data_IF_139486108700
#
_entry.id   IF_139486108700
#
_cell.length_a   1.000
_cell.length_b   1.000
_cell.length_c   1.000
_cell.angle_alpha   90.00
_cell.angle_beta   90.00
_cell.angle_gamma   90.00
#
_symmetry.space_group_name_H-M   'P 1'
#
loop_
_entity.id
_entity.type
_entity.pdbx_description
1 polymer ?
#
# COMPACT_ATOMS: atom_id res chain seq x y z
N UNK A 1 3.42 13.11 66.73
CA UNK A 1 3.59 14.04 65.87
C UNK A 1 4.02 13.40 64.49
N UNK A 2 5.22 12.68 64.37
CA UNK A 2 5.59 12.18 63.16
C UNK A 2 4.33 11.63 62.36
N UNK A 3 3.63 10.45 62.92
CA UNK A 3 2.66 9.71 61.94
C UNK A 3 1.86 10.58 61.73
N UNK A 4 0.77 11.74 62.56
CA UNK A 4 -0.23 12.67 62.00
C UNK A 4 0.48 13.49 61.09
N UNK A 5 1.52 13.89 60.88
CA UNK A 5 2.31 14.71 59.85
C UNK A 5 2.44 13.90 58.80
N UNK A 6 2.53 12.42 58.35
CA UNK A 6 2.90 12.05 57.29
C UNK A 6 1.39 11.45 56.85
N UNK A 7 0.21 11.52 57.72
CA UNK A 7 -1.02 10.90 57.49
C UNK A 7 -1.27 12.51 56.75
N UNK A 8 -1.29 13.25 57.19
CA UNK A 8 -1.92 15.05 56.52
C UNK A 8 -1.36 14.95 55.12
N UNK A 9 0.58 14.09 55.23
CA UNK A 9 0.69 14.78 53.98
C UNK A 9 0.28 13.53 52.77
N UNK A 10 0.25 12.52 53.53
CA UNK A 10 -0.32 11.37 52.55
C UNK A 10 -1.63 11.68 52.00
N UNK A 11 -2.34 12.40 52.68
CA UNK A 11 -3.83 13.12 52.25
C UNK A 11 -4.01 13.90 51.33
N UNK A 12 -3.00 14.70 51.68
CA UNK A 12 -2.65 15.97 50.80
C UNK A 12 -2.44 15.33 49.13
N UNK A 13 -1.58 14.35 49.00
CA UNK A 13 -0.64 14.18 47.95
C UNK A 13 -1.95 13.09 47.10
N UNK A 14 -3.02 12.20 48.04
CA UNK A 14 -4.14 12.02 47.30
C UNK A 14 -5.03 12.87 46.79
N UNK A 15 -5.34 13.81 47.67
CA UNK A 15 -6.40 14.83 46.85
C UNK A 15 -5.93 15.37 45.72
N UNK A 16 -4.27 15.68 45.68
CA UNK A 16 -3.70 16.19 44.53
C UNK A 16 -3.52 15.58 43.64
N UNK A 17 -3.37 14.33 43.92
CA UNK A 17 -3.83 12.97 42.51
C UNK A 17 -4.81 13.11 41.71
N UNK A 18 -6.07 13.18 42.84
CA UNK A 18 -7.27 12.67 42.19
C UNK A 18 -7.73 13.93 41.61
N UNK A 19 -7.30 15.46 42.15
CA UNK A 19 -7.95 16.65 41.51
C UNK A 19 -6.79 16.88 40.29
N UNK A 20 -5.83 16.44 39.75
CA UNK A 20 -5.05 16.48 38.95
C UNK A 20 -5.48 15.13 37.63
N UNK A 21 -5.95 13.88 38.19
CA UNK A 21 -7.06 12.88 37.18
C UNK A 21 -7.93 13.73 36.55
N UNK A 22 -8.79 14.23 37.94
CA UNK A 22 -10.08 14.83 37.66
C UNK A 22 -9.88 15.76 36.84
N UNK A 23 -9.28 16.79 36.80
CA UNK A 23 -8.66 18.07 35.98
C UNK A 23 -8.17 17.56 34.52
N UNK A 24 -7.64 16.16 34.26
CA UNK A 24 -6.89 15.52 33.18
C UNK A 24 -7.83 15.23 32.46
N UNK A 25 -9.03 14.59 33.33
CA UNK A 25 -10.79 13.68 32.12
C UNK A 25 -11.60 15.54 32.15
N UNK A 26 -11.58 16.14 32.82
CA UNK A 26 -11.99 17.15 32.41
C UNK A 26 -11.96 18.44 31.57
N UNK A 27 -10.44 18.27 31.18
CA UNK A 27 -9.52 19.08 29.61
C UNK A 27 -10.03 17.84 28.59
N UNK A 28 -10.04 16.61 28.58
CA UNK A 28 -10.16 15.54 27.61
C UNK A 28 -11.98 14.79 26.95
N UNK A 29 -12.01 15.83 27.63
CA UNK A 29 -13.69 15.57 27.43
C UNK A 29 -14.59 16.72 26.80
N UNK A 30 -15.03 16.23 25.44
CA UNK A 30 -16.35 17.22 24.55
C UNK A 30 -17.31 17.67 25.72
N UNK A 31 -17.91 16.73 26.15
CA UNK A 31 -19.17 16.68 26.80
C UNK A 31 -18.90 16.98 28.61
N UNK A 32 -18.56 18.55 28.66
CA UNK A 32 -17.65 18.79 29.76
C UNK A 32 -19.18 19.09 31.15
N UNK A 33 -20.52 19.25 30.87
CA UNK A 33 -21.66 19.33 31.30
C UNK A 33 -22.08 17.68 32.21
N UNK A 34 -22.42 16.40 30.87
CA UNK A 34 -22.27 15.83 31.63
C UNK A 34 -21.24 15.25 32.62
N UNK A 35 -20.26 15.33 32.65
CA UNK A 35 -19.30 14.93 33.99
C UNK A 35 -18.85 15.36 35.09
N UNK A 36 -19.34 16.54 34.82
CA UNK A 36 -19.53 17.57 36.45
C UNK A 36 -20.82 17.37 36.72
N UNK A 37 -21.92 16.79 36.15
CA UNK A 37 -23.30 16.64 36.84
C UNK A 37 -22.83 14.90 37.35
N UNK A 38 -22.01 14.17 36.69
CA UNK A 38 -21.75 12.95 37.47
C UNK A 38 -20.65 13.23 38.60
N UNK A 39 -20.04 13.36 38.83
CA UNK A 39 -19.38 14.43 39.88
C UNK A 39 -19.93 14.92 41.17
N UNK A 40 -21.02 15.55 40.52
CA UNK A 40 -22.14 15.75 41.81
C UNK A 40 -22.72 15.02 42.51
N UNK A 41 -23.52 13.93 41.50
CA UNK A 41 -24.11 12.55 42.16
C UNK A 41 -23.07 11.99 43.32
N UNK A 42 -22.13 11.68 42.16
CA UNK A 42 -20.84 10.67 43.11
C UNK A 42 -20.57 11.13 44.34
N UNK A 43 -20.30 12.93 44.50
CA UNK A 43 -20.42 13.51 45.87
C UNK A 43 -21.42 13.45 46.81
N UNK A 44 -22.27 13.52 46.19
CA UNK A 44 -23.93 13.23 46.98
C UNK A 44 -23.97 11.93 47.67
N UNK A 45 -23.86 11.07 47.12
CA UNK A 45 -24.30 9.46 47.50
C UNK A 45 -23.08 8.91 48.12
N UNK A 46 -21.37 9.69 48.17
CA UNK A 46 -20.53 9.11 48.78
C UNK A 46 -20.83 10.53 50.21
N UNK A 47 -21.18 11.44 50.16
CA UNK A 47 -22.02 12.49 51.50
C UNK A 47 -22.55 11.23 51.74
N UNK A 48 -23.58 11.10 51.34
CA UNK A 48 -24.59 10.06 52.07
C UNK A 48 -24.38 9.10 52.57
N UNK A 49 -23.59 8.42 52.18
CA UNK A 49 -22.85 6.98 52.63
C UNK A 49 -22.09 7.39 53.79
N UNK A 50 -20.95 8.61 53.92
CA UNK A 50 -20.06 8.83 54.61
C UNK A 50 -20.87 9.25 56.32
N UNK A 51 -22.07 10.17 56.20
CA UNK A 51 -22.26 11.35 57.11
C UNK A 51 -23.49 10.81 57.42
N UNK A 52 -24.18 9.56 56.87
CA UNK A 52 -25.82 9.05 57.16
C UNK A 52 -25.49 7.76 57.47
N UNK A 53 -24.58 6.71 57.15
CA UNK A 53 -24.46 5.50 57.04
C UNK A 53 -23.31 5.30 57.81
N UNK A 54 -22.10 5.75 57.47
CA UNK A 54 -21.23 4.95 58.17
C UNK A 54 -21.20 4.90 59.52
N UNK A 55 -21.96 6.24 60.33
CA UNK A 55 -21.91 6.12 61.48
C UNK A 55 -22.98 5.37 62.19
N UNK A 56 -23.92 5.13 61.19
CA UNK A 56 -25.42 4.09 61.56
C UNK A 56 -24.12 3.04 61.52
N UNK A 57 -23.66 2.37 60.45
CA UNK A 57 -23.28 1.36 60.54
C UNK A 57 -22.17 0.78 61.54
N UNK A 58 -21.61 1.87 62.31
CA UNK A 58 -20.31 1.74 62.72
C UNK A 58 -20.42 1.93 64.63
N UNK A 59 -21.81 2.59 65.00
CA UNK A 59 -22.33 2.41 66.41
C UNK A 59 -22.79 1.11 66.28
N UNK A 60 -23.10 0.12 65.33
CA UNK A 60 -23.40 -1.80 65.71
C UNK A 60 -25.54 -1.35 65.85
N UNK A 61 -25.22 -2.74 66.01
CA UNK A 61 -26.85 -3.04 66.16
C UNK A 61 -28.02 -3.49 64.70
N UNK A 62 -28.97 -3.51 65.51
CA UNK A 62 -30.11 -4.19 64.13
C UNK A 62 -30.45 -2.86 62.95
N UNK A 63 -30.42 -2.11 63.49
CA UNK A 63 -30.34 -0.69 62.70
C UNK A 63 -29.04 -0.81 61.21
N UNK A 64 -28.14 -0.96 62.30
CA UNK A 64 -26.92 -1.14 60.71
C UNK A 64 -26.75 -1.94 60.25
N UNK A 65 -27.23 -3.49 60.66
CA UNK A 65 -27.16 -4.12 59.94
C UNK A 65 -28.69 -4.54 59.03
N UNK A 66 -29.23 -4.45 59.46
CA UNK A 66 -30.89 -4.23 58.57
C UNK A 66 -30.97 -3.22 57.93
N UNK A 67 -30.62 -1.86 58.11
CA UNK A 67 -31.10 -0.95 57.22
C UNK A 67 -29.06 0.14 56.69
N UNK A 68 -28.55 -0.29 57.20
CA UNK A 68 -27.00 0.42 57.24
C UNK A 68 -26.68 -0.56 56.01
N UNK A 69 -26.31 -1.83 55.79
CA UNK A 69 -25.84 -2.27 55.09
C UNK A 69 -26.49 -2.46 53.96
N UNK A 70 -27.90 -2.86 53.51
CA UNK A 70 -28.09 -2.65 52.58
C UNK A 70 -28.62 -1.45 51.28
N UNK A 71 -28.50 -0.17 52.40
CA UNK A 71 -28.64 0.96 52.00
C UNK A 71 -26.92 1.31 51.54
N UNK A 72 -25.78 0.58 52.15
CA UNK A 72 -24.75 0.79 51.68
C UNK A 72 -24.37 0.24 49.86
N UNK A 73 -24.91 -1.26 49.82
CA UNK A 73 -25.24 -1.92 48.69
C UNK A 73 -25.82 -1.00 47.16
N UNK A 74 -26.60 -0.66 47.50
CA UNK A 74 -27.68 0.48 46.92
C UNK A 74 -26.61 1.72 46.19
N UNK A 75 -26.10 2.31 47.51
CA UNK A 75 -25.35 3.17 46.87
C UNK A 75 -24.23 2.61 46.45
N UNK A 76 -23.44 1.70 46.61
CA UNK A 76 -22.34 1.41 45.69
C UNK A 76 -23.10 0.93 44.06
N UNK A 77 -23.90 0.38 44.20
CA UNK A 77 -24.83 -0.05 42.66
C UNK A 77 -25.06 1.22 41.71
N UNK A 78 -25.60 2.21 42.71
CA UNK A 78 -26.10 3.61 42.15
C UNK A 78 -24.46 3.79 41.28
N UNK A 79 -23.17 4.37 42.31
CA UNK A 79 -22.13 4.20 42.11
C UNK A 79 -21.70 3.60 40.26
N UNK A 80 -22.01 2.22 40.62
CA UNK A 80 -21.40 1.55 39.24
C UNK A 80 -22.42 1.64 38.50
N UNK A 81 -23.33 1.81 38.60
CA UNK A 81 -24.00 2.10 37.08
C UNK A 81 -23.38 3.29 36.43
N UNK A 82 -23.40 4.55 37.10
CA UNK A 82 -22.86 5.60 36.71
C UNK A 82 -22.00 6.13 36.07
N UNK A 83 -20.73 5.36 36.77
CA UNK A 83 -19.46 5.23 36.15
C UNK A 83 -19.57 3.93 35.02
N UNK A 84 -20.04 3.03 34.91
CA UNK A 84 -19.63 1.43 33.83
C UNK A 84 -19.55 2.30 32.89
N UNK A 85 -20.52 2.78 32.03
CA UNK A 85 -20.03 3.57 30.53
C UNK A 85 -18.99 3.70 30.64
N UNK A 86 -18.41 5.30 31.41
CA UNK A 86 -16.98 5.84 31.29
C UNK A 86 -16.19 5.27 31.57
N UNK A 87 -16.15 3.77 31.88
CA UNK A 87 -15.00 2.76 32.47
C UNK A 87 -14.92 1.98 31.28
N UNK A 88 -15.83 1.28 30.91
CA UNK A 88 -15.80 0.58 29.55
C UNK A 88 -15.56 0.98 28.51
N UNK A 89 -15.59 2.13 28.00
CA UNK A 89 -15.14 3.35 27.02
C UNK A 89 -13.72 3.27 27.39
N UNK A 90 -13.02 4.03 28.72
CA UNK A 90 -11.79 3.74 29.07
C UNK A 90 -11.16 2.74 28.62
N UNK A 91 -11.28 1.47 29.39
CA UNK A 91 -10.88 0.54 29.40
C UNK A 91 -10.65 -0.29 28.20
N UNK A 92 -12.03 0.16 27.12
CA UNK A 92 -11.65 -0.46 25.71
C UNK A 92 -10.81 0.27 25.01
N UNK A 93 -10.50 1.63 25.09
CA UNK A 93 -9.37 2.54 24.86
C UNK A 93 -8.11 1.65 24.66
N UNK A 94 -8.17 1.71 25.67
CA UNK A 94 -6.75 1.10 26.18
C UNK A 94 -6.29 0.23 25.50
N UNK A 95 -7.27 -0.95 24.86
CA UNK A 95 -7.16 -2.40 24.55
C UNK A 95 -6.86 -2.08 23.26
N UNK A 96 -7.83 -1.35 22.53
CA UNK A 96 -8.09 -0.86 20.79
C UNK A 96 -7.23 -0.28 21.15
N UNK A 97 -6.64 1.11 21.71
CA UNK A 97 -5.44 1.85 21.43
C UNK A 97 -3.89 0.81 21.20
N UNK A 98 -4.04 -0.03 21.47
CA UNK A 98 -2.86 -1.81 21.32
C UNK A 98 -3.04 -1.60 19.77
N UNK A 99 -4.16 -2.07 19.57
CA UNK A 99 -4.51 -2.93 17.92
C UNK A 99 -5.21 -1.58 16.98
N UNK A 100 -5.45 -0.37 16.86
CA UNK A 100 -5.64 0.41 16.40
C UNK A 100 -4.73 2.18 16.28
N UNK A 101 -3.48 1.70 17.04
CA UNK A 101 -2.43 3.18 16.79
C UNK A 101 -3.01 4.00 17.80
N UNK A 102 -3.77 3.88 19.15
CA UNK A 102 -4.26 5.04 19.43
C UNK A 102 -4.81 6.17 18.92
N UNK A 103 -5.65 7.09 19.85
CA UNK A 103 -6.54 7.61 19.44
C UNK A 103 -6.06 9.29 18.76
N UNK A 104 -5.29 8.40 17.69
CA UNK A 104 -4.72 9.63 16.08
C UNK A 104 -6.12 10.17 15.18
N UNK A 105 -6.63 10.67 16.05
CA UNK A 105 -7.60 11.29 14.47
C UNK A 105 -7.19 10.81 12.95
N UNK A 106 -8.14 10.25 12.79
CA UNK A 106 -7.99 9.25 11.24
C UNK A 106 -6.92 10.73 10.26
N UNK A 107 -6.02 10.12 10.24
CA UNK A 107 -4.78 10.83 9.48
C UNK A 107 -5.30 10.94 8.23
N UNK A 108 -5.43 12.68 7.69
CA UNK A 108 -6.37 13.07 6.79
C UNK A 108 -5.99 12.33 5.57
N UNK A 109 -5.91 11.07 4.78
CA UNK A 109 -5.42 10.43 4.10
C UNK A 109 -7.29 11.04 2.84
N UNK A 110 -6.69 10.64 1.71
CA UNK A 110 -7.77 10.85 0.76
C UNK A 110 -8.47 9.53 0.82
N UNK A 111 -9.94 9.55 1.36
CA UNK A 111 -10.98 8.83 1.17
C UNK A 111 -10.65 7.71 0.40
N UNK A 112 -10.45 6.58 0.43
CA UNK A 112 -10.00 5.61 -0.87
C UNK A 112 -10.93 4.79 -0.80
N UNK A 113 -11.49 4.56 0.19
CA UNK A 113 -12.76 3.43 0.14
C UNK A 113 -13.93 4.27 -0.52
N UNK A 114 -14.51 5.44 -0.22
CA UNK A 114 -15.29 6.16 -0.98
C UNK A 114 -15.11 5.93 -2.84
N UNK A 115 -14.00 6.27 -3.10
CA UNK A 115 -13.38 6.24 -4.35
C UNK A 115 -13.63 4.51 -5.08
N UNK A 116 -13.15 3.49 -4.01
CA UNK A 116 -13.35 2.49 -4.56
C UNK A 116 -14.47 1.47 -4.48
N UNK A 117 -15.57 2.25 -3.67
CA UNK A 117 -17.10 1.66 -3.47
C UNK A 117 -17.22 2.23 -4.79
N UNK A 118 -17.11 3.44 -5.19
CA UNK A 118 -17.89 3.92 -7.02
C UNK A 118 -17.25 3.07 -7.58
N UNK A 119 -15.94 3.22 -8.25
CA UNK A 119 -15.34 2.14 -8.99
C UNK A 119 -16.22 0.82 -8.70
N UNK A 120 -16.50 -0.19 -7.81
CA UNK A 120 -16.92 -1.54 -8.00
C UNK A 120 -18.36 -1.14 -8.27
N UNK A 121 -18.99 -0.23 -8.04
CA UNK A 121 -20.38 0.21 -8.05
C UNK A 121 -20.54 0.48 -10.02
N UNK A 122 -19.83 0.48 -10.69
CA UNK A 122 -19.07 0.71 -12.24
C UNK A 122 -19.68 3.00 -12.13
N UNK A 123 -18.97 3.01 -11.33
CA UNK A 123 -19.25 4.69 -11.26
C UNK A 123 -17.92 5.38 -11.86
N UNK A 124 -17.39 4.98 -12.76
CA UNK A 124 -16.10 5.22 -13.12
C UNK A 124 -15.70 7.02 -13.09
N UNK A 125 -16.57 8.17 -13.88
CA UNK A 125 -16.12 9.32 -13.87
C UNK A 125 -16.56 9.79 -12.45
N UNK A 126 -18.09 9.47 -11.62
CA UNK A 126 -18.01 9.76 -10.31
C UNK A 126 -16.77 9.21 -8.98
N UNK A 127 -16.01 8.43 -9.87
CA UNK A 127 -15.31 7.93 -8.53
C UNK A 127 -13.78 8.83 -9.09
N UNK A 128 -13.74 9.30 -10.52
CA UNK A 128 -12.31 10.38 -10.49
C UNK A 128 -12.47 11.25 -10.41
N UNK A 129 -14.02 12.01 -10.78
CA UNK A 129 -14.13 13.33 -9.78
C UNK A 129 -14.00 13.31 -8.34
N UNK A 130 -14.60 12.64 -7.79
CA UNK A 130 -14.42 12.61 -5.76
C UNK A 130 -12.82 12.30 -6.10
N UNK A 131 -12.11 11.79 -6.68
CA UNK A 131 -10.76 11.67 -6.49
C UNK A 131 -9.94 13.39 -7.06
N UNK A 132 -10.25 13.77 -7.72
CA UNK A 132 -10.02 14.89 -8.08
C UNK A 132 -10.27 16.07 -6.73
N UNK A 133 -11.69 16.15 -6.45
CA UNK A 133 -12.34 17.10 -5.28
C UNK A 133 -10.59 16.53 -4.01
N UNK A 134 -10.88 15.48 -3.74
CA UNK A 134 -9.74 15.00 -2.39
C UNK A 134 -7.91 15.46 -2.23
N UNK A 135 -7.90 15.48 -4.11
CA UNK A 135 -6.16 15.74 -4.65
C UNK A 135 -6.68 17.74 -4.48
N UNK A 136 -7.86 18.48 -4.34
CA UNK A 136 -7.99 19.37 -4.18
C UNK A 136 -6.91 19.75 -2.85
N UNK A 137 -7.83 19.10 -1.40
CA UNK A 137 -6.99 19.12 -0.30
C UNK A 137 -5.50 18.71 0.31
N UNK A 138 -5.22 17.84 -1.08
CA UNK A 138 -4.20 17.13 -1.04
C UNK A 138 -3.01 16.64 -1.97
N UNK A 139 -3.04 18.23 -3.04
CA UNK A 139 -2.63 18.34 -4.22
C UNK A 139 -1.04 17.27 -4.63
N UNK A 140 0.01 16.82 -3.70
CA UNK A 140 1.31 16.21 -4.09
C UNK A 140 0.89 14.58 -3.23
N UNK A 141 -0.17 14.18 -3.14
CA UNK A 141 -0.23 12.61 -2.70
C UNK A 141 0.00 12.02 -4.03
N UNK A 142 0.79 11.21 -4.01
CA UNK A 142 1.13 10.48 -5.18
C UNK A 142 0.20 9.76 -5.18
N UNK A 143 -0.14 8.86 -4.14
CA UNK A 143 -1.21 7.76 -4.41
C UNK A 143 -2.67 7.79 -4.82
N UNK A 144 -2.99 9.15 -4.68
CA UNK A 144 -4.18 9.48 -4.82
C UNK A 144 -4.21 10.02 -6.67
N UNK A 145 -2.86 10.97 -6.92
CA UNK A 145 -2.59 10.58 -8.29
C UNK A 145 -2.80 9.93 -8.85
N UNK A 146 -2.05 8.71 -8.34
CA UNK A 146 -1.89 6.94 -9.19
C UNK A 146 -3.28 6.53 -9.22
N UNK A 147 -3.70 6.59 -8.49
CA UNK A 147 -5.78 6.10 -8.24
C UNK A 147 -6.53 6.74 -9.46
N UNK A 148 -6.25 8.20 -9.60
CA UNK A 148 -6.72 8.81 -10.45
C UNK A 148 -6.69 8.77 -11.74
N UNK A 149 -5.48 8.55 -11.87
CA UNK A 149 -4.67 8.57 -13.41
C UNK A 149 -4.98 6.72 -13.74
N UNK A 150 -5.30 5.81 -13.08
CA UNK A 150 -5.64 4.50 -13.06
C UNK A 150 -7.03 4.34 -13.51
N UNK A 151 -8.17 5.25 -12.75
CA UNK A 151 -9.74 5.33 -13.07
C UNK A 151 -9.52 6.10 -14.69
N UNK A 152 -8.99 6.42 -15.00
CA UNK A 152 -8.58 7.72 -15.86
C UNK A 152 -8.10 6.29 -17.08
N UNK A 153 -7.11 5.82 -17.24
CA UNK A 153 -6.30 5.15 -18.17
C UNK A 153 -7.55 3.82 -18.55
N UNK A 154 -7.59 3.35 -17.34
CA UNK A 154 -8.22 1.62 -17.03
C UNK A 154 -9.62 2.31 -17.42
N UNK A 155 -10.48 2.47 -16.76
CA UNK A 155 -11.41 2.30 -16.17
C UNK A 155 -12.61 3.47 -17.45
N UNK A 156 -12.47 4.69 -18.08
CA UNK A 156 -12.78 5.75 -18.12
C UNK A 156 -11.94 5.55 -20.09
N UNK A 157 -10.73 4.80 -20.10
CA UNK A 157 -10.22 4.46 -21.57
C UNK A 157 -9.30 5.80 -21.80
N UNK A 158 -9.55 6.64 -21.02
CA UNK A 158 -9.19 8.61 -21.28
C UNK A 158 -7.90 8.38 -21.19
N UNK A 159 -6.70 7.88 -21.91
CA UNK A 159 -5.25 7.89 -21.69
C UNK A 159 -4.59 9.53 -21.34
N UNK A 160 -5.42 10.23 -22.88
CA UNK A 160 -4.71 11.75 -22.77
C UNK A 160 -4.95 12.30 -20.96
N UNK A 161 -5.77 12.34 -20.57
CA UNK A 161 -5.82 12.34 -18.88
C UNK A 161 -5.19 12.24 -18.59
N UNK A 162 -5.32 10.53 -18.48
CA UNK A 162 -4.33 9.81 -17.33
C UNK A 162 -2.73 10.37 -17.80
N UNK A 163 -2.30 10.70 -18.57
CA UNK A 163 -1.05 11.20 -19.32
C UNK A 163 -0.61 12.28 -18.22
N UNK A 164 -1.70 13.53 -18.16
CA UNK A 164 -1.82 14.21 -18.40
C UNK A 164 -1.28 14.60 -16.28
N UNK A 165 -2.42 13.77 -15.83
CA UNK A 165 -2.05 13.43 -14.14
C UNK A 165 -0.67 12.83 -13.95
N UNK A 166 -0.05 12.12 -14.91
CA UNK A 166 1.39 11.86 -14.34
C UNK A 166 2.27 12.55 -15.08
N UNK A 167 2.36 13.41 -16.10
CA UNK A 167 2.97 14.37 -15.88
C UNK A 167 3.09 15.50 -14.90
N UNK A 168 2.38 15.94 -14.37
CA UNK A 168 1.84 16.91 -12.92
C UNK A 168 2.65 16.17 -12.20
N UNK A 169 2.77 14.66 -12.10
CA UNK A 169 3.39 14.23 -10.80
C UNK A 169 4.53 14.41 -10.89
N UNK A 170 5.03 14.43 -12.08
CA UNK A 170 6.40 14.08 -12.73
C UNK A 170 7.42 15.61 -12.45
N UNK A 171 5.95 16.48 -12.67
CA UNK A 171 6.95 17.81 -12.67
C UNK A 171 6.82 17.88 -10.98
N UNK A 172 6.41 17.74 -9.98
CA UNK A 172 5.91 17.92 -8.48
C UNK A 172 7.71 16.85 -8.13
N UNK A 173 8.45 18.02 -7.61
CA UNK A 173 9.52 17.63 -6.89
C UNK A 173 9.82 16.69 -5.60
N UNK A 174 8.71 16.73 -4.96
CA UNK A 174 8.80 16.42 -3.55
C UNK A 174 8.56 15.23 -3.96
N UNK A 175 8.50 14.15 -5.03
CA UNK A 175 8.23 12.90 -4.74
C UNK A 175 9.87 12.09 -5.30
N UNK A 176 9.72 10.96 -4.37
CA UNK A 176 10.59 10.00 -4.50
C UNK A 176 11.30 9.01 -5.61
N UNK A 177 12.55 9.14 -6.18
CA UNK A 177 12.68 8.70 -7.33
C UNK A 177 11.83 8.03 -8.02
N UNK A 178 11.73 6.49 -7.25
CA UNK A 178 11.51 4.99 -7.40
C UNK A 178 9.50 5.42 -7.62
N UNK A 179 9.19 6.12 -7.15
CA UNK A 179 7.81 6.67 -7.25
C UNK A 179 7.13 6.92 -8.69
N UNK A 180 8.30 8.02 -9.11
CA UNK A 180 8.40 9.11 -10.54
C UNK A 180 8.63 7.61 -11.84
N UNK A 181 9.51 7.08 -11.23
CA UNK A 181 9.75 5.96 -12.25
C UNK A 181 8.89 5.09 -12.14
N UNK A 182 8.20 4.47 -11.17
CA UNK A 182 7.04 3.96 -11.32
C UNK A 182 5.93 4.86 -11.56
N UNK A 183 5.65 5.91 -11.81
CA UNK A 183 4.08 6.52 -12.27
C UNK A 183 4.68 6.47 -13.58
N UNK A 184 5.78 6.93 -14.37
CA UNK A 184 6.52 6.55 -15.93
C UNK A 184 6.29 5.40 -16.50
N UNK A 185 6.35 4.52 -15.40
CA UNK A 185 6.31 2.80 -16.22
C UNK A 185 4.91 2.51 -16.28
N UNK A 186 4.08 3.29 -15.72
CA UNK A 186 2.57 2.46 -16.02
C UNK A 186 1.70 3.01 -16.55
N UNK A 187 2.83 4.62 -17.39
CA UNK A 187 2.35 4.84 -18.11
C UNK A 187 2.08 4.53 -19.36
N UNK A 188 3.61 3.93 -19.67
CA UNK A 188 4.82 3.59 -20.56
C UNK A 188 3.66 1.92 -20.91
N UNK A 189 2.99 1.18 -20.19
CA UNK A 189 2.47 0.34 -19.90
C UNK A 189 0.47 0.25 -20.46
N UNK A 190 0.17 1.75 -20.15
CA UNK A 190 -0.85 2.03 -20.64
C UNK A 190 -0.51 2.53 -22.28
N UNK A 191 0.00 3.15 -22.49
CA UNK A 191 0.30 3.21 -23.87
C UNK A 191 0.53 2.31 -24.69
N UNK A 192 1.00 1.05 -24.35
CA UNK A 192 1.47 -0.30 -25.17
C UNK A 192 -0.25 -0.99 -25.03
N UNK A 193 -0.51 -1.24 -23.98
CA UNK A 193 -1.66 -1.80 -23.51
C UNK A 193 -3.12 -1.38 -24.29
N UNK A 194 -3.43 -0.19 -24.18
CA UNK A 194 -4.83 0.69 -24.71
C UNK A 194 -4.32 1.34 -26.18
N UNK A 195 -3.40 2.35 -26.59
CA UNK A 195 -2.93 3.01 -27.67
C UNK A 195 -2.35 1.99 -28.67
N UNK A 196 -1.65 1.30 -28.23
CA UNK A 196 -0.35 0.19 -29.18
C UNK A 196 0.79 1.50 -29.48
N UNK A 197 0.59 2.28 -28.46
CA UNK A 197 1.49 3.25 -29.03
C UNK A 197 2.75 2.89 -28.56
N UNK A 198 4.16 2.45 -29.42
CA UNK A 198 5.22 2.06 -29.17
C UNK A 198 6.31 3.50 -28.87
N UNK A 199 6.43 4.39 -29.86
CA UNK A 199 6.79 5.76 -29.57
C UNK A 199 6.86 6.63 -28.08
N UNK A 200 5.42 6.62 -28.15
CA UNK A 200 5.22 7.40 -26.72
C UNK A 200 5.76 6.11 -25.10
N UNK A 201 5.03 5.06 -25.04
CA UNK A 201 5.92 4.19 -24.70
C UNK A 201 7.37 4.24 -24.62
N UNK A 202 7.86 4.43 -25.17
CA UNK A 202 9.25 4.15 -25.86
C UNK A 202 10.13 5.68 -24.68
N UNK A 203 9.08 6.74 -25.27
CA UNK A 203 9.82 7.83 -24.91
C UNK A 203 9.57 7.94 -23.42
N UNK A 204 8.53 7.82 -22.50
CA UNK A 204 8.39 7.52 -21.01
C UNK A 204 9.75 6.69 -20.09
N UNK A 205 10.13 5.10 -21.21
CA UNK A 205 11.48 4.79 -20.73
C UNK A 205 12.90 5.66 -20.91
N UNK A 206 12.98 6.39 -22.10
CA UNK A 206 14.13 7.25 -21.91
C UNK A 206 13.97 8.20 -20.80
N UNK A 207 13.08 9.22 -20.55
CA UNK A 207 12.62 9.67 -19.70
C UNK A 207 13.08 9.32 -18.11
N UNK A 208 13.06 8.31 -17.95
CA UNK A 208 12.99 7.32 -16.83
C UNK A 208 14.94 7.40 -16.63
N UNK A 209 15.18 6.89 -17.95
CA UNK A 209 17.02 6.81 -17.84
C UNK A 209 17.49 8.20 -17.96
N UNK A 210 16.86 8.99 -18.42
CA UNK A 210 17.54 10.50 -18.11
C UNK A 210 17.58 10.73 -16.98
N UNK A 211 16.17 11.27 -15.93
CA UNK A 211 16.18 11.29 -14.84
C UNK A 211 16.95 10.64 -14.19
N UNK A 212 17.32 9.48 -13.75
CA UNK A 212 17.52 8.86 -13.01
C UNK A 212 18.84 7.86 -13.61
N UNK A 213 20.17 8.01 -13.97
CA UNK A 213 20.90 7.40 -14.47
C UNK A 213 21.80 6.61 -13.07
N UNK A 214 21.94 5.32 -13.63
CA UNK A 214 22.47 4.43 -13.29
C UNK A 214 21.97 4.12 -11.97
N UNK A 215 20.68 4.29 -11.77
CA UNK A 215 19.26 3.36 -10.70
C UNK A 215 19.21 1.76 -11.30
N UNK A 216 18.42 0.92 -10.63
CA UNK A 216 18.06 -0.03 -10.44
C UNK A 216 16.52 0.03 -11.38
N UNK A 217 15.77 1.32 -10.98
CA UNK A 217 14.93 1.50 -11.95
C UNK A 217 15.37 1.82 -13.40
N UNK A 218 16.29 2.69 -13.44
CA UNK A 218 16.36 2.87 -14.96
C UNK A 218 17.26 1.40 -15.81
N UNK A 219 17.69 1.05 -15.06
CA UNK A 219 18.47 -0.67 -15.52
C UNK A 219 16.90 -1.18 -15.88
N UNK A 220 16.16 -1.14 -14.85
CA UNK A 220 14.66 -2.35 -15.31
C UNK A 220 13.81 -1.23 -17.22
N UNK A 221 14.33 -0.01 -16.90
CA UNK A 221 13.73 0.61 -18.00
C UNK A 221 14.34 0.45 -19.40
N UNK A 222 15.73 0.35 -19.26
CA UNK A 222 16.55 -0.02 -19.99
C UNK A 222 16.28 -1.43 -20.95
N UNK A 223 15.87 -2.58 -19.96
CA UNK A 223 15.80 -3.74 -20.18
C UNK A 223 14.28 -3.44 -21.36
N UNK A 224 13.67 -2.85 -20.55
CA UNK A 224 12.10 -2.58 -21.09
C UNK A 224 12.15 -2.05 -22.54
N UNK A 225 13.01 -0.99 -23.02
CA UNK A 225 13.46 -0.66 -24.30
C UNK A 225 13.90 -1.29 -24.98
N UNK A 226 14.94 -1.73 -24.89
CA UNK A 226 15.81 -3.07 -25.71
C UNK A 226 14.47 -4.22 -26.28
N UNK A 227 13.78 -4.64 -25.06
CA UNK A 227 12.50 -5.57 -25.47
C UNK A 227 11.58 -5.17 -26.77
N UNK A 228 11.41 -3.86 -26.35
CA UNK A 228 10.24 -2.82 -27.29
C UNK A 228 10.99 -2.82 -28.61
N UNK A 229 12.50 -2.34 -29.09
CA UNK A 229 13.22 -2.40 -29.64
C UNK A 229 13.01 -4.07 -30.87
N UNK A 230 13.38 -5.06 -30.49
CA UNK A 230 13.27 -6.40 -30.75
C UNK A 230 11.71 -6.22 -31.00
N UNK A 231 10.62 -6.47 -30.79
CA UNK A 231 9.10 -5.58 -30.92
C UNK A 231 9.11 -5.51 -32.37
N UNK A 232 9.83 -3.92 -32.17
CA UNK A 232 9.29 -3.19 -33.62
C UNK A 232 10.00 -3.88 -34.55
N UNK A 233 11.30 -5.13 -35.01
CA UNK A 233 12.24 -5.06 -35.50
C UNK A 233 10.91 -6.19 -36.22
N UNK A 234 10.45 -6.89 -35.22
CA UNK A 234 10.07 -8.30 -35.44
C UNK A 234 8.66 -8.30 -36.64
N UNK A 235 7.64 -6.49 -36.16
CA UNK A 235 6.70 -6.27 -36.83
C UNK A 235 6.91 -5.59 -37.82
N UNK A 236 8.17 -5.28 -38.11
CA UNK A 236 8.74 -4.38 -39.60
C UNK A 236 9.11 -5.49 -40.29
N UNK A 237 9.21 -6.91 -40.14
CA UNK A 237 9.64 -7.55 -41.06
C UNK A 237 8.44 -7.87 -41.78
N UNK A 238 8.66 -8.39 -43.24
CA UNK A 238 7.31 -8.65 -44.31
C UNK A 238 6.60 -10.18 -43.78
N UNK A 239 5.35 -9.54 -43.63
CA UNK A 239 4.57 -10.54 -43.42
C UNK A 239 4.51 -11.85 -44.35
N UNK A 240 5.42 -12.67 -43.58
CA UNK A 240 5.19 -13.84 -44.79
C UNK A 240 3.96 -14.73 -44.50
N UNK A 241 3.37 -14.50 -45.80
CA UNK A 241 1.93 -15.42 -45.78
C UNK A 241 2.23 -16.69 -45.64
N UNK A 242 2.40 -17.36 -44.11
CA UNK A 242 1.94 -18.80 -43.87
C UNK A 242 0.88 -19.02 -44.85
N UNK A 243 1.43 -20.13 -46.28
CA UNK A 243 0.14 -20.86 -46.82
C UNK A 243 0.29 -21.92 -45.62
N UNK A 244 -1.67 -22.37 -45.07
CA UNK A 244 -2.51 -22.80 -44.20
C UNK A 244 -1.29 -24.24 -45.00
N UNK A 245 -0.67 -25.62 -44.71
CA UNK A 245 -0.07 -26.45 -44.60
C UNK A 245 -0.89 -27.29 -44.87
N UNK A 246 -0.58 -27.84 -46.39
CA UNK A 246 -2.09 -28.84 -47.00
C UNK A 246 -2.52 -30.09 -45.57
N UNK A 247 -3.44 -29.99 -45.56
CA UNK A 247 -3.71 -31.04 -44.16
C UNK A 247 -3.30 -32.45 -45.03
N UNK A 248 -2.35 -33.02 -44.37
CA UNK A 248 -2.05 -34.41 -44.76
C UNK A 248 -3.41 -35.28 -43.99
N UNK A 249 -4.13 -36.07 -45.80
CA UNK A 249 -5.39 -36.91 -45.19
C UNK A 249 -5.09 -37.99 -44.37
N UNK A 250 -3.88 -38.65 -44.17
CA UNK A 250 -3.45 -39.45 -43.50
C UNK A 250 -2.89 -39.19 -41.65
N UNK A 251 -2.90 -37.87 -41.87
CA UNK A 251 -2.23 -37.72 -40.33
C UNK A 251 -3.07 -38.29 -38.86
N UNK A 252 -4.04 -38.86 -38.84
CA UNK A 252 -4.71 -39.51 -37.87
C UNK A 252 -4.15 -40.77 -37.89
N UNK A 253 -4.01 -41.32 -39.21
CA UNK A 253 -3.94 -43.14 -39.46
C UNK A 253 -2.16 -43.64 -39.48
N UNK A 254 -1.22 -42.60 -39.50
CA UNK A 254 0.14 -42.75 -39.51
C UNK A 254 0.68 -43.58 -37.84
N UNK A 255 1.22 -44.79 -37.66
CA UNK A 255 1.25 -44.86 -36.43
C UNK A 255 2.85 -44.47 -36.31
N UNK A 256 3.81 -43.67 -37.18
CA UNK A 256 5.03 -42.62 -36.44
C UNK A 256 4.52 -41.48 -36.96
N UNK A 257 5.14 -40.00 -36.42
CA UNK A 257 4.76 -38.87 -36.19
C UNK A 257 5.54 -38.71 -37.49
N UNK A 258 5.34 -37.66 -38.71
CA UNK A 258 6.09 -36.85 -39.90
C UNK A 258 6.55 -36.20 -38.75
N UNK A 259 8.47 -35.81 -38.99
CA UNK A 259 9.12 -35.60 -38.65
C UNK A 259 8.59 -33.85 -39.48
N UNK A 260 8.35 -33.24 -38.68
CA UNK A 260 8.13 -31.74 -39.23
C UNK A 260 9.31 -30.70 -39.42
N UNK A 261 10.16 -30.71 -40.56
CA UNK A 261 11.41 -29.98 -40.44
C UNK A 261 11.18 -28.67 -39.45
N UNK A 262 11.59 -28.19 -38.21
CA UNK A 262 11.42 -27.36 -37.60
C UNK A 262 12.40 -26.07 -38.54
N UNK A 263 11.35 -25.07 -39.08
CA UNK A 263 11.67 -23.76 -40.02
C UNK A 263 11.97 -22.99 -38.64
N UNK A 264 12.72 -23.23 -37.80
CA UNK A 264 13.15 -21.54 -36.69
C UNK A 264 14.07 -21.17 -38.23
N UNK A 265 14.41 -19.89 -37.45
CA UNK A 265 14.83 -18.77 -38.51
C UNK A 265 16.54 -19.66 -38.53
N UNK A 266 17.23 -19.16 -39.33
CA UNK A 266 18.55 -19.86 -39.21
C UNK A 266 19.66 -19.30 -38.21
N UNK A 267 20.07 -20.42 -37.14
CA UNK A 267 20.46 -19.76 -36.56
C UNK A 267 21.91 -19.02 -36.33
N UNK A 268 22.60 -18.94 -37.70
CA UNK A 268 23.05 -18.08 -37.94
C UNK A 268 22.73 -16.63 -38.17
N UNK A 269 21.24 -16.42 -38.54
CA UNK A 269 20.41 -15.16 -38.84
C UNK A 269 20.17 -14.69 -37.45
N UNK A 270 19.74 -15.96 -36.31
CA UNK A 270 19.38 -15.07 -35.00
C UNK A 270 20.51 -14.88 -34.61
N UNK A 271 21.88 -15.39 -34.31
CA UNK A 271 23.02 -14.86 -33.79
C UNK A 271 23.23 -13.75 -34.19
N UNK A 272 23.60 -13.38 -35.64
CA UNK A 272 23.65 -12.10 -36.15
C UNK A 272 22.87 -10.83 -35.74
N UNK A 273 21.23 -10.91 -35.73
CA UNK A 273 20.24 -10.28 -34.78
C UNK A 273 20.70 -10.02 -33.40
N UNK A 274 20.81 -10.99 -32.53
CA UNK A 274 21.43 -10.94 -31.19
C UNK A 274 22.36 -10.20 -30.91
N UNK A 275 23.56 -10.24 -31.83
CA UNK A 275 24.79 -9.53 -31.86
C UNK A 275 24.57 -7.97 -32.17
N UNK A 276 23.67 -7.72 -33.40
CA UNK A 276 23.35 -6.49 -33.74
C UNK A 276 22.68 -5.54 -32.53
N UNK A 277 21.42 -6.37 -31.34
CA UNK A 277 20.66 -5.92 -30.53
C UNK A 277 21.53 -5.22 -29.41
N UNK A 278 22.20 -6.16 -29.05
CA UNK A 278 23.84 -6.13 -28.42
C UNK A 278 24.36 -4.79 -28.22
N UNK A 279 24.86 -4.55 -29.85
CA UNK A 279 25.59 -3.18 -30.18
C UNK A 279 24.95 -2.21 -29.78
N UNK A 280 23.25 -2.20 -29.71
CA UNK A 280 22.40 -1.24 -29.48
C UNK A 280 22.40 -1.30 -28.32
N UNK A 281 22.29 -2.18 -27.52
CA UNK A 281 21.65 -2.26 -26.08
C UNK A 281 22.34 -3.10 -25.52
N UNK A 282 23.50 -2.45 -24.78
CA UNK A 282 24.83 -3.50 -24.24
C UNK A 282 24.42 -4.33 -23.09
N UNK A 283 23.61 -3.78 -22.24
CA UNK A 283 22.88 -4.75 -21.06
C UNK A 283 21.46 -4.97 -21.08
N UNK A 284 20.93 -5.55 -22.71
CA UNK A 284 19.93 -6.45 -22.51
C UNK A 284 20.49 -7.75 -21.89
N UNK A 285 19.61 -8.12 -21.09
CA UNK A 285 19.76 -9.64 -20.32
C UNK A 285 19.15 -10.42 -21.17
N UNK A 286 18.21 -10.61 -21.48
CA UNK A 286 17.27 -11.19 -22.32
C UNK A 286 18.14 -11.76 -23.95
N UNK A 287 18.67 -10.99 -24.38
CA UNK A 287 19.40 -10.98 -25.64
C UNK A 287 20.78 -11.71 -24.94
N UNK A 288 21.51 -11.63 -24.21
CA UNK A 288 22.68 -12.36 -23.52
C UNK A 288 22.31 -13.26 -23.40
N UNK A 289 21.41 -14.03 -22.50
CA UNK A 289 20.81 -15.15 -21.95
C UNK A 289 20.32 -16.26 -23.62
N UNK A 290 19.67 -15.48 -24.46
CA UNK A 290 19.83 -16.17 -25.82
C UNK A 290 20.78 -16.42 -27.26
N UNK A 291 21.85 -15.46 -26.53
CA UNK A 291 22.66 -15.66 -27.02
C UNK A 291 23.55 -16.84 -26.52
N UNK A 292 24.03 -16.91 -25.32
CA UNK A 292 24.48 -18.10 -24.78
C UNK A 292 23.67 -19.56 -24.97
N UNK A 293 22.94 -19.35 -24.83
CA UNK A 293 22.01 -20.61 -25.50
C UNK A 293 22.17 -21.05 -26.88
N UNK A 294 22.48 -20.36 -27.72
CA UNK A 294 22.93 -20.24 -29.12
C UNK A 294 24.33 -20.89 -29.36
N UNK A 295 25.03 -19.91 -28.47
CA UNK A 295 26.44 -20.78 -28.08
C UNK A 295 26.25 -22.23 -28.12
N UNK A 296 25.51 -22.59 -26.84
CA UNK A 296 25.48 -23.86 -26.31
C UNK A 296 25.23 -24.56 -26.96
N UNK A 297 23.93 -24.53 -27.67
CA UNK A 297 23.33 -25.47 -28.55
C UNK A 297 23.64 -26.01 -29.63
N UNK A 298 22.86 -24.73 -30.89
CA UNK A 298 23.56 -25.04 -32.19
C UNK A 298 24.78 -25.15 -32.51
N UNK A 299 25.75 -24.05 -31.92
CA UNK A 299 27.29 -23.48 -32.56
C UNK A 299 28.20 -24.62 -31.62
N UNK A 300 28.09 -25.13 -30.13
CA UNK A 300 28.51 -26.15 -29.77
C UNK A 300 29.91 -25.63 -28.78
N UNK A 301 29.65 -24.49 -28.83
CA UNK A 301 30.72 -23.32 -27.74
C UNK A 301 30.47 -23.06 -26.60
N UNK A 302 30.19 -23.88 -25.66
CA UNK A 302 30.26 -23.17 -24.45
C UNK A 302 31.09 -22.69 -23.99
N UNK A 303 32.10 -22.11 -24.46
CA UNK A 303 33.52 -21.30 -23.97
C UNK A 303 32.79 -20.07 -23.84
N UNK A 304 32.26 -19.87 -25.05
CA UNK A 304 31.61 -18.11 -25.47
C UNK A 304 30.30 -17.99 -24.70
N UNK A 305 29.62 -19.48 -24.65
CA UNK A 305 28.10 -19.33 -23.74
C UNK A 305 28.62 -18.81 -22.33
N UNK A 306 29.88 -20.06 -21.71
CA UNK A 306 29.89 -19.00 -20.23
C UNK A 306 30.14 -17.78 -20.28
N UNK A 307 30.95 -16.97 -21.17
CA UNK A 307 31.13 -15.55 -20.76
C UNK A 307 30.24 -14.70 -21.02
N UNK A 308 29.05 -15.01 -21.86
CA UNK A 308 27.43 -14.55 -21.99
C UNK A 308 27.12 -14.47 -20.64
N UNK A 309 27.36 -15.69 -19.56
CA UNK A 309 26.45 -15.82 -18.62
C UNK A 309 27.51 -15.01 -17.18
N UNK A 310 28.54 -15.10 -17.59
CA UNK A 310 29.74 -14.73 -16.81
C UNK A 310 29.53 -13.03 -16.73
N UNK A 311 29.38 -12.40 -18.13
CA UNK A 311 28.90 -11.06 -17.99
C UNK A 311 27.36 -10.70 -17.44
N UNK A 312 26.62 -11.78 -17.48
CA UNK A 312 25.44 -11.02 -16.87
C UNK A 312 25.15 -11.24 -15.67
N UNK A 313 25.98 -12.49 -14.44
CA UNK A 313 26.06 -11.95 -13.54
C UNK A 313 27.25 -10.58 -12.88
N UNK A 314 27.84 -10.48 -13.46
CA UNK A 314 28.82 -9.32 -13.20
C UNK A 314 27.82 -7.72 -13.69
N UNK A 315 27.01 -7.80 -14.29
CA UNK A 315 26.13 -6.64 -14.17
C UNK A 315 25.43 -5.94 -13.06
N UNK A 316 25.58 -4.75 -12.88
CA UNK A 316 25.05 -4.08 -11.81
C UNK A 316 23.62 -4.26 -11.69
N UNK A 317 23.00 -4.67 -10.57
CA UNK A 317 21.65 -4.79 -10.60
C UNK A 317 20.40 -6.43 -10.98
N UNK A 318 21.42 -7.12 -11.54
CA UNK A 318 21.07 -8.57 -11.88
C UNK A 318 19.83 -8.65 -11.44
N UNK A 319 18.89 -9.11 -12.26
CA UNK A 319 16.98 -9.58 -11.60
C UNK A 319 17.62 -11.16 -10.69
N UNK A 320 17.08 -10.79 -9.41
CA UNK A 320 17.01 -11.96 -8.47
C UNK A 320 16.78 -12.87 -8.59
N UNK A 321 16.04 -13.52 -9.66
CA UNK A 321 15.25 -14.70 -10.38
C UNK A 321 16.33 -15.37 -11.16
N UNK A 322 17.29 -14.68 -11.28
CA UNK A 322 18.30 -15.71 -12.27
C UNK A 322 19.89 -16.51 -11.40
N UNK A 323 19.49 -16.27 -10.11
CA UNK A 323 21.13 -16.46 -9.43
C UNK A 323 20.66 -17.79 -8.20
N UNK A 324 19.61 -18.10 -8.48
CA UNK A 324 19.20 -19.16 -7.65
C UNK A 324 19.49 -20.72 -8.31
#
# INVERSE_FOLDING_TARGET
MLKILLEIVVWAAVLGVVGWVMRRWYLASEDRKDLVWRWAISAVVLGFLAFLVGPMVGRGGYVGAFIGIPLTAVGGLVLAILWVGPLTGAAGSIISNIFDGGRTEAEREPLFSMVEARRKRGRYAEAADLMRQQLEEFPTHFRGQMVLAEILAIDLHDLDRAASVIEELVLQENHPPRNVAFALTQLADWHLKFARDVPEARACFERILARFPGTAEAHKAEQRLARLAGTETLLARPAVRLEPPVADPHLGVRAQPVPRPVTGPDPDEQLTALIAQLETFPHDNQAREELAMLYAGPFQRPDLAIQQLEQLIDQPHAPEGHVA
#
